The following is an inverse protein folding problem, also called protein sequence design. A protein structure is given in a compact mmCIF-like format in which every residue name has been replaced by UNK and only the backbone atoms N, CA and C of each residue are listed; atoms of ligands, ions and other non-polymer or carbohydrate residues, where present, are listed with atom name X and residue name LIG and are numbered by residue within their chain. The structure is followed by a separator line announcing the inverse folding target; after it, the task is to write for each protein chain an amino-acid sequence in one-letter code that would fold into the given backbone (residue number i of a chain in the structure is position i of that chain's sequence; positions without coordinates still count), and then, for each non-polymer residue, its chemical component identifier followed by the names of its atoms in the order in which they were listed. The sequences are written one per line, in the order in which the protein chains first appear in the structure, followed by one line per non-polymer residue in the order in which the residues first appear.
data_IF_291745584943
#
_entry.id   IF_291745584943
#
_cell.length_a   1.000
_cell.length_b   1.000
_cell.length_c   1.000
_cell.angle_alpha   90.00
_cell.angle_beta   90.00
_cell.angle_gamma   90.00
#
_symmetry.space_group_name_H-M   'P 1'
#
loop_
_entity.id
_entity.type
_entity.pdbx_description
1 polymer ?
#
# COMPACT_ATOMS: atom_id res chain seq x y z
N UNK A 1 18.81 -16.49 -22.51
CA UNK A 1 19.57 -15.36 -22.10
C UNK A 1 18.00 -14.12 -21.75
N UNK A 2 17.70 -13.98 -20.36
CA UNK A 2 16.67 -13.26 -20.62
C UNK A 2 16.57 -11.76 -21.16
N UNK A 3 15.10 -11.57 -21.54
CA UNK A 3 15.19 -10.51 -22.69
C UNK A 3 15.54 -9.22 -21.24
N UNK A 4 16.19 -8.21 -21.93
CA UNK A 4 16.17 -7.04 -20.71
C UNK A 4 14.98 -6.07 -21.09
N UNK A 5 14.32 -6.01 -19.83
CA UNK A 5 13.20 -5.29 -20.07
C UNK A 5 13.39 -3.83 -20.66
N UNK A 6 12.61 -3.40 -21.37
CA UNK A 6 12.67 -2.14 -22.49
C UNK A 6 12.63 -1.20 -21.14
N UNK A 7 13.40 -0.16 -21.61
CA UNK A 7 13.60 1.18 -20.90
C UNK A 7 12.01 1.95 -20.37
N UNK A 8 11.19 2.13 -21.55
CA UNK A 8 9.90 2.45 -21.36
C UNK A 8 8.64 1.25 -21.10
N UNK A 9 8.13 1.45 -19.96
CA UNK A 9 6.89 0.22 -19.71
C UNK A 9 5.72 0.46 -20.47
N UNK A 10 5.67 1.21 -21.86
CA UNK A 10 4.53 1.09 -22.88
C UNK A 10 3.70 -0.07 -22.87
N UNK A 11 2.51 -0.03 -23.50
CA UNK A 11 1.37 -1.34 -23.77
C UNK A 11 2.15 -2.62 -24.78
N UNK A 12 2.77 -1.59 -25.70
CA UNK A 12 3.38 -2.43 -26.67
C UNK A 12 4.34 -3.10 -26.42
N UNK A 13 5.50 -2.22 -24.92
CA UNK A 13 6.81 -3.15 -24.65
C UNK A 13 6.26 -4.33 -23.89
N UNK A 14 5.45 -3.95 -23.30
CA UNK A 14 4.80 -4.90 -21.99
C UNK A 14 4.05 -6.22 -22.98
N UNK A 15 3.27 -6.24 -23.78
CA UNK A 15 2.94 -7.26 -24.58
C UNK A 15 4.02 -7.91 -25.27
N UNK A 16 5.03 -7.50 -25.78
CA UNK A 16 6.00 -8.06 -26.37
C UNK A 16 6.82 -9.07 -25.51
N UNK A 17 7.24 -8.49 -24.62
CA UNK A 17 8.06 -9.29 -23.61
C UNK A 17 7.21 -10.27 -22.41
N UNK A 18 6.36 -9.95 -22.36
CA UNK A 18 5.17 -10.72 -22.12
C UNK A 18 4.98 -12.63 -23.01
N UNK A 19 4.62 -11.65 -24.25
CA UNK A 19 4.54 -13.07 -25.40
C UNK A 19 5.85 -13.82 -25.56
N UNK A 20 7.01 -13.27 -25.32
CA UNK A 20 8.27 -13.70 -25.40
C UNK A 20 8.39 -14.72 -24.40
N UNK A 21 8.34 -14.14 -23.09
CA UNK A 21 8.83 -14.66 -21.90
C UNK A 21 7.28 -15.92 -21.93
N UNK A 22 6.33 -16.09 -22.35
CA UNK A 22 5.27 -17.44 -22.50
C UNK A 22 6.33 -18.10 -23.76
N UNK A 23 6.31 -17.44 -24.74
CA UNK A 23 6.93 -18.71 -25.82
C UNK A 23 8.03 -19.46 -25.03
N UNK A 24 9.38 -18.45 -24.46
CA UNK A 24 9.93 -18.95 -23.76
C UNK A 24 9.92 -20.44 -22.56
N UNK A 25 8.75 -19.96 -22.01
CA UNK A 25 7.96 -21.29 -21.40
C UNK A 25 7.41 -22.28 -22.19
N UNK A 26 6.75 -22.36 -23.36
CA UNK A 26 6.46 -23.10 -24.13
C UNK A 26 5.14 -23.28 -24.05
N UNK A 27 4.59 -21.66 -23.78
CA UNK A 27 2.96 -21.47 -23.68
C UNK A 27 3.10 -20.81 -24.84
N UNK A 28 1.44 -21.21 -25.58
CA UNK A 28 1.26 -19.68 -26.55
C UNK A 28 0.37 -19.10 -26.02
N UNK A 29 1.12 -17.93 -25.90
CA UNK A 29 0.50 -16.34 -25.82
C UNK A 29 -0.44 -15.89 -25.99
N UNK A 30 -1.43 -16.22 -27.58
CA UNK A 30 -2.30 -15.89 -28.09
C UNK A 30 -3.61 -16.68 -26.27
N UNK A 31 -3.39 -17.88 -26.40
CA UNK A 31 -4.59 -18.28 -25.59
C UNK A 31 -4.59 -18.45 -23.87
N UNK A 32 -3.07 -18.41 -23.50
CA UNK A 32 -2.66 -18.37 -22.05
C UNK A 32 -2.94 -17.50 -21.21
N UNK A 33 -4.27 -17.46 -20.32
CA UNK A 33 -4.84 -16.75 -19.99
C UNK A 33 -3.93 -16.06 -18.64
N UNK A 34 -3.93 -14.60 -18.35
CA UNK A 34 -3.34 -13.68 -18.13
C UNK A 34 -3.75 -12.98 -16.60
N UNK A 35 -3.16 -13.19 -15.35
CA UNK A 35 -3.84 -12.22 -14.05
C UNK A 35 -3.43 -10.81 -14.06
N UNK A 36 -3.32 -10.14 -14.44
CA UNK A 36 -3.11 -8.71 -13.69
C UNK A 36 -3.61 -7.58 -13.29
N UNK A 37 -2.96 -6.40 -12.62
CA UNK A 37 -3.62 -5.52 -11.88
C UNK A 37 -4.56 -4.28 -13.06
N UNK A 38 -5.08 -3.56 -12.48
CA UNK A 38 -5.90 -2.42 -13.55
C UNK A 38 -4.96 -1.29 -14.13
N UNK A 39 -3.43 -1.44 -14.15
CA UNK A 39 -2.71 -0.49 -14.69
C UNK A 39 -2.57 -0.06 -16.21
N UNK A 40 -2.97 1.18 -16.33
CA UNK A 40 -3.50 1.45 -17.69
C UNK A 40 -2.25 0.92 -18.59
N UNK A 41 -1.42 0.60 -18.98
CA UNK A 41 -0.40 -0.10 -19.85
C UNK A 41 -0.56 -1.82 -19.73
N UNK A 42 -0.88 -2.28 -18.36
CA UNK A 42 -1.43 -3.51 -18.45
C UNK A 42 -2.40 -4.10 -19.32
N UNK A 43 -3.46 -3.12 -18.87
CA UNK A 43 -4.89 -3.25 -19.80
C UNK A 43 -4.64 -3.54 -20.61
N UNK A 44 -4.11 -2.47 -21.40
CA UNK A 44 -3.53 -2.29 -23.10
C UNK A 44 -2.78 -3.24 -23.38
N UNK A 45 -1.82 -3.85 -22.88
CA UNK A 45 -1.13 -4.79 -23.64
C UNK A 45 -1.54 -6.04 -23.78
N UNK A 46 -2.84 -6.32 -22.70
CA UNK A 46 -3.99 -7.39 -22.72
C UNK A 46 -4.84 -7.46 -23.49
N UNK A 47 -5.23 -6.62 -23.95
CA UNK A 47 -6.89 -6.17 -24.86
C UNK A 47 -7.10 -7.23 -25.10
N UNK A 48 -6.44 -7.36 -26.16
CA UNK A 48 -7.16 -8.53 -26.65
C UNK A 48 -7.00 -10.38 -26.47
N UNK A 49 -6.49 -10.27 -25.10
CA UNK A 49 -5.98 -11.53 -24.55
C UNK A 49 -7.33 -12.24 -23.59
N UNK A 50 -7.38 -13.06 -23.05
CA UNK A 50 -8.03 -13.70 -21.99
C UNK A 50 -7.76 -13.44 -20.65
N UNK A 51 -8.25 -11.91 -19.76
CA UNK A 51 -7.61 -11.12 -18.58
C UNK A 51 -8.33 -11.34 -17.65
N UNK A 52 -7.97 -12.44 -16.42
CA UNK A 52 -8.61 -11.98 -15.20
C UNK A 52 -7.80 -11.25 -14.36
N UNK A 53 -8.45 -10.36 -13.66
CA UNK A 53 -8.46 -9.24 -12.67
C UNK A 53 -8.00 -9.70 -11.32
N UNK A 54 -6.90 -9.25 -11.43
CA UNK A 54 -6.21 -9.45 -10.07
C UNK A 54 -7.19 -9.43 -9.09
N UNK A 55 -7.44 -10.43 -7.71
CA UNK A 55 -8.25 -10.04 -6.63
C UNK A 55 -7.15 -9.17 -5.69
N UNK A 56 -6.62 -9.25 -5.41
CA UNK A 56 -5.46 -8.72 -4.38
C UNK A 56 -5.51 -7.21 -5.08
N UNK A 57 -5.33 -6.65 -5.85
CA UNK A 57 -5.76 -5.21 -6.41
C UNK A 57 -7.15 -4.57 -6.46
N UNK A 58 -8.06 -5.85 -6.66
CA UNK A 58 -9.96 -4.83 -6.55
C UNK A 58 -10.03 -5.40 -4.98
N UNK A 59 -9.87 -5.85 -4.14
CA UNK A 59 -9.81 -5.92 -2.71
C UNK A 59 -8.64 -4.63 -2.05
N UNK A 60 -8.00 -4.28 -2.66
CA UNK A 60 -6.96 -3.18 -2.51
C UNK A 60 -7.94 -1.76 -2.56
N UNK A 61 -8.26 -1.70 -3.61
CA UNK A 61 -8.52 -0.76 -4.53
C UNK A 61 -10.46 -0.38 -3.40
N UNK A 62 -11.23 -1.49 -3.47
CA UNK A 62 -12.21 -1.71 -2.61
C UNK A 62 -12.51 -1.01 -0.89
N UNK A 63 -11.22 -1.42 -0.35
CA UNK A 63 -11.08 -1.12 0.93
C UNK A 63 -10.07 0.47 1.10
N UNK A 64 -9.62 0.61 0.22
CA UNK A 64 -8.74 2.18 0.19
C UNK A 64 -10.21 2.88 -0.06
N UNK A 65 -11.41 2.84 -1.28
CA UNK A 65 -12.18 3.42 -1.69
C UNK A 65 -12.96 3.58 -0.09
N UNK A 66 -13.34 2.44 0.58
CA UNK A 66 -14.53 2.46 1.22
C UNK A 66 -13.88 3.51 2.64
N UNK A 67 -12.49 3.08 3.09
CA UNK A 67 -11.78 4.11 3.56
C UNK A 67 -11.64 5.78 3.09
N UNK A 68 -11.66 6.39 2.55
CA UNK A 68 -11.38 7.56 2.02
C UNK A 68 -13.11 7.99 2.01
N UNK A 69 -14.27 7.50 1.75
CA UNK A 69 -15.68 8.05 1.78
C UNK A 69 -15.91 8.19 3.13
N UNK A 70 -15.23 6.41 4.37
CA UNK A 70 -15.67 7.01 5.75
C UNK A 70 -14.96 7.86 6.17
N UNK A 71 -13.96 8.53 5.66
CA UNK A 71 -13.49 9.64 6.60
C UNK A 71 -14.00 11.24 5.67
N UNK A 72 -14.20 10.62 4.40
CA UNK A 72 -15.17 12.22 4.33
C UNK A 72 -16.63 12.15 4.76
N UNK A 73 -16.97 11.28 5.26
CA UNK A 73 -18.67 11.15 5.87
C UNK A 73 -18.40 11.74 7.36
N UNK A 74 -17.25 10.93 8.04
CA UNK A 74 -16.91 10.89 9.53
C UNK A 74 -15.73 12.08 9.70
N UNK A 75 -15.83 13.22 10.51
CA UNK A 75 -14.96 14.04 11.12
C UNK A 75 -14.07 13.52 12.06
N UNK A 76 -14.56 12.83 12.73
CA UNK A 76 -14.04 12.40 13.71
C UNK A 76 -13.03 10.78 13.54
N UNK A 77 -13.43 10.11 12.60
CA UNK A 77 -12.45 9.17 11.55
C UNK A 77 -11.65 9.69 11.01
N UNK A 78 -11.85 11.17 10.39
CA UNK A 78 -10.41 11.72 9.83
C UNK A 78 -9.32 12.54 10.61
N UNK A 79 -10.10 12.73 11.27
CA UNK A 79 -9.27 13.61 12.75
C UNK A 79 -8.41 12.31 13.21
N UNK A 80 -9.31 11.44 13.69
CA UNK A 80 -8.08 10.02 14.43
C UNK A 80 -7.35 10.14 13.22
N UNK A 81 -7.51 9.84 12.03
CA UNK A 81 -6.15 9.54 10.67
C UNK A 81 -5.13 10.58 11.00
N UNK A 82 -5.52 11.25 10.84
CA UNK A 82 -4.98 12.69 11.04
C UNK A 82 -3.34 12.40 12.07
N UNK A 83 -4.03 11.79 13.48
CA UNK A 83 -3.48 12.21 14.73
C UNK A 83 -2.62 11.05 14.72
N UNK A 84 -3.31 10.03 14.29
CA UNK A 84 -2.44 8.43 13.91
C UNK A 84 -1.13 8.72 13.13
N UNK A 85 -1.29 9.95 11.96
CA UNK A 85 -0.18 10.16 11.50
C UNK A 85 0.66 10.92 11.72
N UNK A 86 0.59 12.00 12.65
CA UNK A 86 0.90 12.75 13.41
C UNK A 86 2.21 12.16 14.00
N UNK A 87 1.55 11.03 15.19
CA UNK A 87 2.16 10.33 16.56
C UNK A 87 3.16 9.05 15.69
N UNK A 88 2.98 8.88 13.89
CA UNK A 88 3.94 7.76 13.63
C UNK A 88 5.10 8.70 13.37
N UNK A 89 4.86 9.93 12.51
CA UNK A 89 6.29 11.11 11.95
C UNK A 89 6.41 11.28 13.35
N UNK A 90 5.84 11.99 14.60
CA UNK A 90 6.92 12.13 15.81
C UNK A 90 7.83 11.44 15.82
N UNK A 91 7.24 10.77 16.79
CA UNK A 91 7.98 8.68 16.78
C UNK A 91 9.43 8.34 16.14
N UNK A 92 8.86 8.45 14.28
CA UNK A 92 10.12 8.66 14.03
C UNK A 92 11.23 9.55 14.22
N UNK A 93 10.82 10.64 13.67
CA UNK A 93 11.45 11.94 14.14
C UNK A 93 12.49 12.17 15.56
N UNK A 94 11.53 11.91 16.28
CA UNK A 94 12.58 11.61 17.71
C UNK A 94 13.29 10.70 17.47
N UNK A 95 14.39 11.28 18.23
CA UNK A 95 15.75 9.97 18.31
C UNK A 95 15.17 9.38 19.95
N UNK A 96 15.28 8.30 19.87
CA UNK A 96 14.92 7.33 21.51
C UNK A 96 14.11 6.64 21.20
N UNK A 97 12.91 7.00 20.76
CA UNK A 97 11.49 7.06 20.70
C UNK A 97 11.36 5.14 20.17
N UNK A 98 11.71 5.15 19.03
CA UNK A 98 11.64 3.94 18.02
C UNK A 98 12.41 2.71 18.97
N UNK A 99 13.38 2.84 19.84
CA UNK A 99 13.92 1.73 20.32
C UNK A 99 12.97 1.31 21.86
N UNK A 100 12.30 2.18 22.02
CA UNK A 100 11.78 2.14 23.40
C UNK A 100 10.52 1.24 23.49
N UNK A 101 9.63 1.54 22.17
CA UNK A 101 8.46 1.15 21.45
C UNK A 101 8.85 -0.79 21.32
N UNK A 102 7.47 -1.18 21.60
CA UNK A 102 7.60 -2.97 21.33
C UNK A 102 7.86 -3.37 20.33
N UNK A 103 6.88 -2.16 19.43
CA UNK A 103 6.89 -2.75 17.74
C UNK A 103 7.43 -1.29 17.10
N UNK A 104 8.14 -1.42 15.74
CA UNK A 104 8.16 0.06 14.91
C UNK A 104 6.84 -0.24 14.60
N UNK A 105 6.34 1.36 14.51
CA UNK A 105 5.47 2.05 13.73
C UNK A 105 5.49 2.44 12.46
N UNK A 106 4.54 1.32 11.77
CA UNK A 106 4.33 1.58 10.64
C UNK A 106 4.00 3.18 10.06
N UNK A 107 4.24 3.20 8.92
CA UNK A 107 3.83 4.46 8.15
C UNK A 107 2.39 4.25 6.79
N UNK A 108 1.14 4.74 7.09
CA UNK A 108 0.89 4.77 5.50
C UNK A 108 1.67 4.52 4.32
N UNK A 109 1.14 3.82 3.28
CA UNK A 109 1.76 3.51 2.02
C UNK A 109 1.02 3.52 0.93
N UNK A 110 1.22 4.33 -0.12
CA UNK A 110 0.50 4.50 -1.56
C UNK A 110 0.68 2.95 -2.05
N UNK A 111 1.48 1.76 -1.80
CA UNK A 111 1.37 1.03 -2.60
C UNK A 111 0.80 -0.18 -2.55
N UNK A 112 0.18 -0.22 -1.44
CA UNK A 112 -0.71 -1.34 -0.56
C UNK A 112 -1.62 -0.77 0.79
N UNK A 113 -2.54 0.52 0.16
CA UNK A 113 -3.67 1.37 0.64
C UNK A 113 -3.54 0.50 2.47
N UNK A 114 -4.47 -0.54 2.20
CA UNK A 114 -5.18 -1.57 3.52
C UNK A 114 -4.30 -2.06 4.03
N UNK A 115 -3.41 -2.64 3.74
CA UNK A 115 -2.47 -3.13 4.16
C UNK A 115 -1.73 -2.15 5.12
N UNK A 116 -1.17 -1.15 4.76
CA UNK A 116 -0.59 0.25 5.00
C UNK A 116 -1.25 0.65 6.37
N UNK A 117 -2.56 1.17 6.09
CA UNK A 117 -3.33 1.40 6.78
C UNK A 117 -3.71 0.58 7.94
N UNK A 118 -4.25 -0.22 8.29
CA UNK A 118 -4.39 -1.70 9.03
C UNK A 118 -2.98 -1.44 9.93
N UNK A 119 -1.91 -2.03 9.44
CA UNK A 119 -0.56 -1.89 9.53
C UNK A 119 -0.11 -1.05 10.66
N UNK A 120 -0.54 0.53 10.24
CA UNK A 120 -0.23 1.89 10.81
C UNK A 120 -1.39 1.78 12.16
N UNK A 121 -2.65 1.59 11.99
CA UNK A 121 -3.41 1.79 13.28
C UNK A 121 -2.76 0.62 13.98
N UNK A 122 -2.80 -0.28 13.91
CA UNK A 122 -2.66 -1.58 14.49
C UNK A 122 -1.34 -1.06 15.20
N UNK A 123 -0.32 -0.87 14.74
CA UNK A 123 1.04 -0.62 15.60
C UNK A 123 1.13 0.24 16.47
N UNK A 124 -0.05 1.42 15.98
CA UNK A 124 -0.42 2.89 17.30
C UNK A 124 -0.73 1.86 18.38
N UNK A 125 -1.91 1.43 17.93
CA UNK A 125 -2.79 0.59 19.23
C UNK A 125 -1.88 -0.62 20.23
N UNK A 126 -0.61 -1.52 19.22
CA UNK A 126 -0.10 -2.28 19.90
C UNK A 126 1.10 -1.42 21.10
N UNK A 127 1.67 -0.10 20.61
CA UNK A 127 2.11 0.93 21.16
C UNK A 127 1.52 1.86 22.10
N UNK A 128 -0.28 1.81 22.27
CA UNK A 128 -0.50 3.21 22.63
C UNK A 128 0.15 3.15 24.24
N UNK A 129 0.18 2.56 25.29
CA UNK A 129 0.40 3.05 26.69
C UNK A 129 1.60 3.19 26.98
N UNK A 130 2.72 2.47 26.01
CA UNK A 130 4.18 3.42 26.16
C UNK A 130 4.16 4.50 25.01
N UNK A 131 3.52 5.13 24.05
CA UNK A 131 3.53 5.71 23.25
C UNK A 131 3.33 7.00 24.67
N UNK A 132 2.22 6.56 24.71
CA UNK A 132 1.72 7.56 25.52
C UNK A 132 2.21 8.27 26.85
N UNK A 133 3.17 7.36 27.79
CA UNK A 133 3.78 7.62 28.50
C UNK A 133 5.03 8.18 27.99
N UNK A 134 5.89 7.89 26.94
CA UNK A 134 7.13 8.87 26.61
C UNK A 134 6.20 10.02 26.00
N UNK A 135 5.44 10.27 25.46
CA UNK A 135 4.76 11.73 24.74
C UNK A 135 4.33 12.61 26.11
N UNK A 136 3.79 11.96 27.33
CA UNK A 136 3.60 12.34 28.93
C UNK A 136 4.82 12.94 29.53
N UNK A 137 5.85 12.40 29.50
CA UNK A 137 7.58 12.58 29.52
C UNK A 137 8.07 13.59 29.18
N UNK A 138 8.06 13.93 27.95
CA UNK A 138 8.22 14.86 26.99
C UNK A 138 7.47 16.09 26.58
N UNK A 139 6.80 16.54 27.88
CA UNK A 139 5.26 17.23 27.85
C UNK A 139 4.42 17.69 25.62
N UNK A 140 4.52 16.27 25.72
CA UNK A 140 3.42 16.01 23.99
C UNK A 140 2.46 14.75 24.16
N UNK A 141 1.71 14.90 25.30
CA UNK A 141 0.75 14.14 25.29
C UNK A 141 -0.35 14.77 24.16
N UNK A 142 -0.53 15.99 24.06
CA UNK A 142 -1.33 16.21 23.17
C UNK A 142 -1.29 15.75 21.50
N UNK A 143 -0.10 15.06 21.24
CA UNK A 143 -0.50 14.50 19.54
C UNK A 143 -0.69 13.36 19.59
N UNK A 144 -1.36 12.86 21.00
CA UNK A 144 -2.23 11.56 20.85
C UNK A 144 -3.81 11.43 21.62
N UNK A 145 -3.92 12.65 22.42
CA UNK A 145 -4.89 12.98 23.45
C UNK A 145 -5.58 13.56 22.72
N UNK A 146 -6.34 14.32 22.18
CA UNK A 146 -7.73 14.72 22.07
C UNK A 146 -8.91 13.85 21.72
#
# INVERSE_FOLDING_TARGET
MLAKFPKSKTSENIEFEQDQILTEAYCDPANTPVTTDKGANMVAATAQKIRIDCGCHRINTAIKTGWERAMMENEELDQLHDDVNKAVTFAKKSSGILSELPISLKKGGKIRPWRSLYSMFNSILQSYGKLLNILTEKNKAYIVAE
#
